data_IF_379046604813
#
_entry.id   IF_379046604813
#
_cell.length_a   1.000
_cell.length_b   1.000
_cell.length_c   1.000
_cell.angle_alpha   90.00
_cell.angle_beta   90.00
_cell.angle_gamma   90.00
#
_symmetry.space_group_name_H-M   'P 1'
#
loop_
_entity.id
_entity.type
_entity.pdbx_description
1 polymer ?
#
# COMPACT_ATOMS: atom_id res chain seq x y z
N UNK A 1 -0.74 5.14 4.83
CA UNK A 1 -0.66 4.11 4.70
C UNK A 1 -1.71 3.42 3.81
N UNK A 2 -1.83 3.13 2.60
CA UNK A 2 -2.90 2.50 1.83
C UNK A 2 -1.90 1.24 0.98
N UNK A 3 -3.23 0.39 0.68
CA UNK A 3 -3.10 -0.57 -0.61
C UNK A 3 -3.37 -0.07 -1.73
N UNK A 4 -2.58 -0.62 -2.61
CA UNK A 4 -2.67 -0.66 -4.21
C UNK A 4 -2.49 -2.18 -4.74
N UNK A 5 -3.54 -2.16 -6.13
CA UNK A 5 -3.26 -3.52 -6.51
C UNK A 5 -3.23 -3.51 -7.86
N UNK A 6 -2.67 -4.08 -8.82
CA UNK A 6 -2.50 -4.42 -10.37
C UNK A 6 -3.18 -5.33 -10.40
N UNK A 7 -3.94 -5.72 -11.58
CA UNK A 7 -3.98 -6.59 -12.14
C UNK A 7 -3.22 -6.95 -13.18
N UNK A 8 -3.09 -9.15 -13.62
CA UNK A 8 -2.13 -9.45 -14.41
C UNK A 8 -2.17 -8.67 -16.00
N UNK A 9 -3.20 -8.64 -16.39
CA UNK A 9 -3.35 -7.83 -18.28
C UNK A 9 -2.49 -6.40 -17.55
N UNK A 10 -2.39 -5.57 -16.66
CA UNK A 10 -1.72 -4.64 -16.41
C UNK A 10 -0.32 -4.35 -15.99
N UNK A 11 -0.22 -5.69 -15.32
CA UNK A 11 1.33 -6.27 -14.75
C UNK A 11 2.46 -5.74 -15.75
N UNK A 12 2.57 -6.06 -16.80
CA UNK A 12 3.14 -6.38 -17.80
C UNK A 12 3.57 -4.82 -18.29
N UNK A 13 2.61 -4.03 -18.27
CA UNK A 13 2.52 -2.02 -18.58
C UNK A 13 3.24 -1.81 -17.24
N UNK A 14 3.70 -1.94 -15.95
CA UNK A 14 4.11 -1.25 -15.19
C UNK A 14 5.55 -2.33 -14.18
N UNK A 15 5.70 -3.58 -14.80
CA UNK A 15 6.78 -4.51 -13.60
C UNK A 15 8.22 -3.71 -13.97
N UNK A 16 8.59 -2.76 -15.05
CA UNK A 16 9.39 -2.29 -14.17
C UNK A 16 10.29 -1.01 -13.87
N UNK A 17 8.73 -0.49 -13.75
CA UNK A 17 8.10 1.13 -12.83
C UNK A 17 8.27 1.20 -11.80
N UNK A 18 8.02 -0.24 -10.62
CA UNK A 18 8.38 -0.12 -9.16
C UNK A 18 9.63 -0.65 -9.05
N UNK A 19 10.14 0.31 -7.64
CA UNK A 19 11.07 -0.31 -6.93
C UNK A 19 10.87 0.04 -5.34
N UNK A 20 11.09 -0.65 -4.09
CA UNK A 20 10.70 -0.88 -3.43
C UNK A 20 11.63 0.52 -3.03
N UNK A 21 11.42 1.49 -2.00
CA UNK A 21 11.67 2.65 -1.66
C UNK A 21 11.77 3.67 -2.69
N UNK A 22 11.14 3.50 -3.91
CA UNK A 22 10.96 4.38 -4.73
C UNK A 22 10.17 5.29 -4.72
N UNK A 23 9.96 6.97 -4.76
CA UNK A 23 9.28 8.41 -5.08
C UNK A 23 8.67 8.22 -6.27
N UNK A 24 7.26 8.21 -6.35
CA UNK A 24 5.91 7.92 -7.21
C UNK A 24 5.12 8.67 -7.41
N UNK A 25 4.72 9.10 -8.60
CA UNK A 25 3.27 9.79 -8.64
C UNK A 25 2.38 8.86 -9.11
N UNK A 26 0.95 8.60 -8.47
CA UNK A 26 0.27 7.71 -9.27
C UNK A 26 -1.37 8.39 -9.34
N UNK A 27 -1.70 8.96 -10.90
CA UNK A 27 -3.11 9.43 -11.54
C UNK A 27 -3.63 8.27 -11.94
N UNK A 28 -5.05 8.96 -11.45
CA UNK A 28 -6.13 8.24 -12.60
C UNK A 28 -6.69 6.85 -12.14
N UNK A 29 -6.15 6.50 -10.73
CA UNK A 29 -6.63 5.23 -10.46
C UNK A 29 -7.98 5.17 -9.62
N UNK A 30 -8.57 3.78 -9.72
CA UNK A 30 -9.86 3.45 -9.01
C UNK A 30 -9.77 3.33 -7.51
N UNK A 31 -10.81 3.73 -6.62
CA UNK A 31 -10.84 3.58 -5.35
C UNK A 31 -11.81 2.61 -4.91
N UNK A 32 -11.39 1.78 -4.15
CA UNK A 32 -12.76 0.49 -3.75
C UNK A 32 -12.82 0.52 -2.07
N UNK A 33 -13.80 -0.16 -1.61
CA UNK A 33 -13.66 -0.33 -0.56
C UNK A 33 -12.57 -1.58 0.22
N UNK A 34 -12.13 -1.16 1.17
CA UNK A 34 -10.88 -2.49 1.62
C UNK A 34 -12.16 -3.55 2.39
N UNK A 35 -12.81 -4.55 1.62
CA UNK A 35 -13.17 -6.04 2.11
C UNK A 35 -12.57 -7.40 2.08
N UNK A 36 -11.02 -6.89 1.93
CA UNK A 36 -10.45 -8.41 1.53
C UNK A 36 -10.39 -9.02 2.88
N UNK A 37 -10.16 -10.27 2.97
CA UNK A 37 -9.70 -11.50 4.05
C UNK A 37 -8.57 -11.07 4.33
N UNK A 38 -7.92 -10.84 3.66
CA UNK A 38 -6.05 -10.39 3.52
C UNK A 38 -6.14 -8.96 3.86
N UNK A 39 -5.66 -7.92 4.89
CA UNK A 39 -5.28 -6.53 4.33
C UNK A 39 -4.05 -6.33 5.00
N UNK A 40 -3.07 -5.90 4.12
CA UNK A 40 -1.29 -5.20 4.71
C UNK A 40 -1.75 -3.68 5.48
N UNK A 41 -3.01 -3.29 5.56
CA UNK A 41 -3.02 -1.67 5.69
C UNK A 41 -4.42 -1.43 6.60
N UNK A 42 -4.70 -1.04 7.96
CA UNK A 42 -5.94 -0.52 7.84
C UNK A 42 -6.65 0.74 7.39
N UNK A 43 -6.54 0.98 6.51
CA UNK A 43 -7.04 1.91 5.90
C UNK A 43 -8.47 1.63 4.58
N UNK A 44 -9.32 1.95 4.92
CA UNK A 44 -10.79 1.68 4.75
C UNK A 44 -11.37 1.58 3.34
N UNK A 45 -9.98 2.25 2.75
CA UNK A 45 -10.19 2.12 0.95
C UNK A 45 -8.85 1.31 0.50
N UNK A 46 -8.84 0.55 -0.61
CA UNK A 46 -7.71 0.27 -1.14
C UNK A 46 -7.90 0.79 -2.49
N UNK A 47 -6.74 0.90 -3.59
CA UNK A 47 -6.33 1.82 -5.03
C UNK A 47 -6.50 0.41 -5.45
N UNK A 48 -6.95 0.50 -6.52
CA UNK A 48 -7.11 -0.35 -7.70
C UNK A 48 -6.54 0.17 -8.97
N UNK A 49 -5.83 -0.36 -9.79
CA UNK A 49 -5.12 0.06 -11.00
C UNK A 49 -5.95 -0.09 -12.06
N UNK A 50 -6.28 0.85 -13.00
CA UNK A 50 -7.39 0.93 -14.34
C UNK A 50 -6.20 0.64 -15.81
N UNK A 51 -6.64 0.90 -16.55
CA UNK A 51 -5.91 0.98 -18.00
C UNK A 51 -5.98 2.73 -18.22
N UNK A 52 -6.88 3.35 -17.45
CA UNK A 52 -6.22 4.47 -17.44
C UNK A 52 -5.50 5.51 -16.51
N UNK A 53 -5.11 4.34 -15.30
CA UNK A 53 -3.90 5.20 -14.65
C UNK A 53 -2.66 5.91 -15.01
N UNK A 54 -1.79 6.28 -14.40
CA UNK A 54 -1.02 7.10 -14.86
C UNK A 54 0.14 6.83 -13.87
N UNK A 55 1.08 6.42 -14.23
CA UNK A 55 2.65 5.94 -12.92
C UNK A 55 3.58 7.03 -13.74
N UNK A 56 4.15 7.81 -12.74
CA UNK A 56 5.36 8.61 -13.48
C UNK A 56 6.08 8.34 -12.39
N UNK A 57 7.76 9.36 -12.31
CA UNK A 57 8.69 9.06 -11.23
C UNK A 57 8.17 10.67 -10.68
N UNK A 58 8.67 10.89 -9.22
CA UNK A 58 8.22 11.60 -8.26
C UNK A 58 9.75 12.17 -7.51
N UNK A 59 10.44 13.89 -7.29
CA UNK A 59 11.32 13.94 -6.72
C UNK A 59 10.92 13.17 -4.98
N UNK A 60 11.62 12.87 -4.37
CA UNK A 60 11.54 12.62 -2.96
C UNK A 60 10.89 13.69 -2.41
N UNK A 61 9.97 13.37 -1.88
CA UNK A 61 9.40 14.17 -0.73
C UNK A 61 9.16 14.14 1.14
N UNK A 62 9.77 13.46 1.12
CA UNK A 62 10.55 12.89 2.51
C UNK A 62 11.49 11.86 3.03
N UNK A 63 12.12 11.64 3.59
CA UNK A 63 13.00 10.69 4.26
C UNK A 63 12.06 9.79 4.60
N UNK A 64 11.06 9.78 5.18
CA UNK A 64 10.22 9.22 6.24
C UNK A 64 9.82 7.42 5.52
N UNK A 65 10.60 6.32 5.99
CA UNK A 65 9.66 5.13 5.66
C UNK A 65 8.34 4.80 6.44
N UNK A 66 7.77 5.83 7.09
CA UNK A 66 6.01 5.72 7.91
C UNK A 66 5.85 4.48 8.73
N UNK A 67 7.17 3.64 9.16
CA UNK A 67 6.82 2.53 9.71
C UNK A 67 5.62 3.11 10.82
N UNK A 68 5.18 2.29 11.55
CA UNK A 68 4.54 2.15 12.69
C UNK A 68 4.84 0.88 13.46
N UNK A 69 5.64 1.15 13.98
CA UNK A 69 6.41 0.12 15.15
C UNK A 69 5.41 -0.25 16.11
N UNK A 70 5.08 -1.46 16.83
CA UNK A 70 4.19 -1.49 17.83
C UNK A 70 5.25 -1.94 19.21
N UNK A 71 4.52 -1.67 20.62
CA UNK A 71 5.83 -2.15 21.57
C UNK A 71 5.80 -3.76 21.49
N UNK A 72 7.33 -3.68 21.96
CA UNK A 72 7.93 -5.39 22.02
C UNK A 72 6.75 -5.93 22.94
N UNK A 73 7.04 -5.17 23.81
CA UNK A 73 5.57 -6.23 25.56
C UNK A 73 4.21 -6.76 24.85
N UNK A 74 3.24 -5.18 23.58
CA UNK A 74 2.65 -6.03 23.01
C UNK A 74 2.27 -7.25 21.47
N UNK A 75 3.48 -7.25 21.52
CA UNK A 75 3.83 -8.44 20.82
C UNK A 75 4.18 -9.94 21.30
N UNK A 76 4.68 -9.32 22.36
CA UNK A 76 5.07 -10.89 23.20
C UNK A 76 3.59 -10.96 24.24
N UNK A 77 2.83 -10.09 24.73
CA UNK A 77 1.58 -10.25 25.16
C UNK A 77 0.41 -11.17 23.84
N UNK A 78 0.70 -10.94 22.93
CA UNK A 78 -0.31 -11.60 21.56
C UNK A 78 -1.48 -10.05 21.44
N UNK A 79 -0.79 -8.81 21.75
CA UNK A 79 -2.34 -7.99 21.38
C UNK A 79 -1.89 -7.32 20.11
N UNK A 80 -0.93 -7.58 19.67
CA UNK A 80 -0.53 -7.10 18.35
C UNK A 80 -0.61 -8.22 17.18
N UNK A 81 -1.65 -8.59 16.69
CA UNK A 81 -2.01 -9.73 15.76
C UNK A 81 -2.17 -9.01 14.32
N UNK A 82 -1.35 -9.33 13.61
CA UNK A 82 -1.20 -8.82 12.10
C UNK A 82 -2.61 -8.62 11.47
N UNK A 83 -3.31 -9.65 11.44
CA UNK A 83 -4.56 -9.03 10.70
C UNK A 83 -5.44 -8.39 11.71
N UNK A 84 -5.72 -8.06 12.46
CA UNK A 84 -6.58 -7.03 13.59
C UNK A 84 -5.82 -6.12 14.39
N UNK A 85 -4.87 -5.09 14.15
CA UNK A 85 -4.32 -4.36 14.93
C UNK A 85 -4.98 -3.80 14.90
N UNK A 86 -6.21 -3.05 16.56
CA UNK A 86 -7.08 -2.04 16.25
C UNK A 86 -5.72 -1.32 16.59
N UNK A 87 -5.83 0.15 15.62
CA UNK A 87 -5.18 1.48 15.54
C UNK A 87 -5.07 1.82 17.01
#
# INVERSE_FOLDING_TARGET
KIQATIKRPLYISFDETFSEGDWIQINNFKVTHSFRITRNTNHKYHIVFTDETIVSKSPVLTESDFYSFKRYDDVLMGLVHPKWGFG
#
